data_IF_726137328406
#
_entry.id   IF_726137328406
#
_cell.length_a   1.000
_cell.length_b   1.000
_cell.length_c   1.000
_cell.angle_alpha   90.00
_cell.angle_beta   90.00
_cell.angle_gamma   90.00
#
_symmetry.space_group_name_H-M   'P 1'
#
loop_
_entity.id
_entity.type
_entity.pdbx_description
1 polymer ?
#
# COMPACT_ATOMS: atom_id res chain seq x y z
N UNK A 1 8.26 -1.04 -13.83
CA UNK A 1 7.26 -0.83 -13.46
C UNK A 1 6.88 -0.82 -12.00
N UNK A 2 5.83 -0.18 -11.19
CA UNK A 2 5.48 -0.12 -9.88
C UNK A 2 4.27 -0.55 -9.36
N UNK A 3 3.67 -1.34 -9.21
CA UNK A 3 2.22 -1.25 -9.00
C UNK A 3 2.04 -0.97 -7.07
N UNK A 4 0.93 -0.26 -6.66
CA UNK A 4 0.98 -0.46 -5.42
C UNK A 4 -0.46 -0.46 -5.15
N UNK A 5 -0.47 -1.30 -4.33
CA UNK A 5 -1.93 -1.87 -3.94
C UNK A 5 -2.05 -1.60 -2.66
N UNK A 6 -3.11 -0.84 -1.66
CA UNK A 6 -3.16 0.12 -0.43
C UNK A 6 -4.60 -0.02 -0.01
N UNK A 7 -4.56 -0.66 0.72
CA UNK A 7 -6.12 -0.88 1.61
C UNK A 7 -6.43 0.40 2.68
N UNK A 8 -6.94 1.34 2.16
CA UNK A 8 -7.37 2.63 2.60
C UNK A 8 -7.85 2.71 3.72
N UNK A 9 -8.59 1.38 4.50
CA UNK A 9 -9.14 0.90 5.51
C UNK A 9 -8.45 0.76 7.05
N UNK A 10 -7.26 -0.08 6.60
CA UNK A 10 -6.35 -0.44 7.30
C UNK A 10 -5.16 0.26 7.40
N UNK A 11 -4.86 1.18 6.80
CA UNK A 11 -3.98 2.47 6.97
C UNK A 11 -4.44 3.69 7.51
N UNK A 12 -5.79 4.13 7.51
CA UNK A 12 -5.95 5.40 7.56
C UNK A 12 -6.47 5.56 9.20
N UNK A 13 -5.38 6.20 10.20
CA UNK A 13 -6.30 6.41 11.65
C UNK A 13 -7.01 7.48 11.23
N UNK A 14 -8.18 7.26 11.47
CA UNK A 14 -9.37 9.05 11.10
C UNK A 14 -8.19 10.11 11.73
N UNK A 15 -8.03 10.37 12.29
CA UNK A 15 -6.92 11.29 12.80
C UNK A 15 -5.98 12.33 12.24
N UNK A 16 -5.63 10.74 11.12
CA UNK A 16 -3.58 11.55 9.84
C UNK A 16 -4.44 12.13 9.11
N UNK A 17 -4.34 13.11 9.38
CA UNK A 17 -5.38 14.42 8.62
C UNK A 17 -4.80 14.69 6.63
N UNK A 18 -3.42 13.90 6.47
CA UNK A 18 -3.32 14.46 5.25
C UNK A 18 -3.01 13.17 4.63
N UNK A 19 -3.79 12.72 3.54
CA UNK A 19 -3.71 11.44 2.59
C UNK A 19 -3.27 11.85 1.29
N UNK A 20 -2.63 13.08 1.27
CA UNK A 20 -1.62 14.04 -0.17
C UNK A 20 0.06 13.17 0.28
N UNK A 21 0.09 13.20 1.83
CA UNK A 21 1.35 13.20 2.47
C UNK A 21 1.51 11.65 2.36
N UNK A 22 0.59 10.50 2.70
CA UNK A 22 0.74 9.27 2.37
C UNK A 22 1.06 8.58 0.97
N UNK A 23 0.51 9.12 0.17
CA UNK A 23 0.98 9.22 -1.40
C UNK A 23 2.66 9.65 -1.55
N UNK A 24 2.79 11.18 -1.42
CA UNK A 24 3.89 11.66 -1.78
C UNK A 24 4.76 11.04 -1.09
N UNK A 25 4.91 10.13 0.57
CA UNK A 25 5.60 9.44 0.82
C UNK A 25 5.94 7.67 0.06
N UNK A 26 4.68 7.88 -0.37
CA UNK A 26 5.33 6.03 -0.75
C UNK A 26 6.13 6.28 -2.44
N UNK A 27 5.64 7.40 -3.31
CA UNK A 27 6.73 8.00 -4.16
C UNK A 27 8.06 8.32 -3.89
N UNK A 28 8.57 9.15 -2.70
CA UNK A 28 9.62 9.18 -2.01
C UNK A 28 10.72 7.82 -1.52
N UNK A 29 10.12 7.37 -1.00
CA UNK A 29 10.25 5.97 -0.43
C UNK A 29 10.70 4.85 -1.58
N UNK A 30 9.87 4.54 -2.53
CA UNK A 30 10.30 4.03 -3.52
C UNK A 30 11.69 4.69 -4.36
N UNK A 31 11.22 5.93 -4.53
CA UNK A 31 12.69 6.58 -5.29
C UNK A 31 13.90 6.37 -4.69
N UNK A 32 13.65 6.61 -3.44
CA UNK A 32 15.01 6.71 -2.17
C UNK A 32 15.36 4.88 -2.11
N UNK A 33 14.84 3.98 -2.41
CA UNK A 33 15.07 2.70 -2.30
C UNK A 33 15.62 2.32 -4.11
N UNK A 34 15.29 3.18 -5.07
CA UNK A 34 16.35 3.21 -6.29
C UNK A 34 15.28 2.38 -7.12
N UNK A 35 13.96 2.42 -6.80
CA UNK A 35 12.82 1.77 -7.64
C UNK A 35 12.44 3.25 -8.49
N UNK A 36 13.03 3.18 -9.71
CA UNK A 36 12.60 4.58 -10.56
C UNK A 36 12.08 3.77 -12.01
N UNK A 37 11.31 4.76 -12.08
CA UNK A 37 9.66 4.24 -13.07
C UNK A 37 8.67 4.55 -13.13
N UNK A 38 7.60 4.36 -13.53
CA UNK A 38 6.21 4.56 -13.68
C UNK A 38 5.93 3.76 -12.31
N UNK A 39 4.76 4.77 -11.74
CA UNK A 39 4.39 4.26 -10.53
C UNK A 39 2.72 4.39 -10.47
N UNK A 40 2.23 3.20 -10.49
CA UNK A 40 0.66 2.76 -10.71
C UNK A 40 0.12 2.46 -9.07
N UNK A 41 -0.91 3.46 -8.65
CA UNK A 41 -1.37 3.46 -7.55
C UNK A 41 -2.75 3.03 -7.64
N UNK A 42 -3.38 2.07 -6.48
CA UNK A 42 -5.10 1.65 -6.62
C UNK A 42 -5.16 1.43 -5.22
N UNK A 43 -5.79 2.44 -4.87
CA UNK A 43 -6.48 2.52 -3.22
C UNK A 43 -7.60 1.60 -3.34
N UNK A 44 -8.24 0.93 -2.10
CA UNK A 44 -9.07 0.42 -1.88
C UNK A 44 -10.12 0.45 -0.49
N UNK A 45 -11.21 1.27 -0.51
CA UNK A 45 -12.15 1.49 0.48
C UNK A 45 -13.38 0.94 0.74
N UNK A 46 -13.65 0.94 1.73
CA UNK A 46 -15.07 -0.14 1.89
C UNK A 46 -16.45 1.22 2.17
N UNK A 47 -17.22 0.97 1.79
CA UNK A 47 -18.02 2.34 1.99
C UNK A 47 -18.08 3.49 2.18
N UNK A 48 -17.00 3.87 2.05
CA UNK A 48 -16.32 5.44 2.29
C UNK A 48 -17.50 6.34 1.55
N UNK A 49 -17.94 6.95 2.02
CA UNK A 49 -18.38 8.52 1.09
C UNK A 49 -16.49 9.01 1.76
N UNK A 50 -15.79 8.96 0.88
CA UNK A 50 -14.70 9.97 0.71
C UNK A 50 -15.37 11.40 0.47
N UNK A 51 -14.76 12.58 1.32
CA UNK A 51 -15.33 13.79 1.05
C UNK A 51 -14.77 14.13 -0.16
N UNK A 52 -15.56 14.71 -0.82
CA UNK A 52 -14.82 15.13 -2.61
C UNK A 52 -13.62 15.78 -2.56
N UNK A 53 -13.20 16.38 -1.69
CA UNK A 53 -11.88 17.21 -1.70
C UNK A 53 -10.84 16.35 -1.40
N UNK A 54 -10.74 14.98 -0.82
CA UNK A 54 -9.92 13.93 -0.92
C UNK A 54 -10.26 12.82 -1.99
N UNK A 55 -11.21 13.12 -2.69
CA UNK A 55 -11.66 12.33 -3.73
C UNK A 55 -10.79 13.01 -5.44
N UNK A 56 -10.79 14.29 -4.89
CA UNK A 56 -10.04 15.06 -5.83
C UNK A 56 -8.43 15.32 -6.08
N UNK A 57 -8.17 15.04 -4.72
CA UNK A 57 -6.82 14.76 -4.00
C UNK A 57 -6.12 13.83 -4.80
N UNK A 58 -6.86 12.43 -4.99
CA UNK A 58 -6.21 11.42 -5.16
C UNK A 58 -6.37 11.69 -6.68
N UNK A 59 -7.77 11.72 -7.52
CA UNK A 59 -7.53 11.66 -8.78
C UNK A 59 -6.56 12.80 -8.75
N UNK A 60 -5.88 14.22 -8.45
CA UNK A 60 -5.02 14.69 -9.12
C UNK A 60 -3.34 14.24 -9.03
N UNK A 61 -3.50 13.36 -7.55
CA UNK A 61 -2.29 12.63 -7.30
C UNK A 61 -2.40 10.95 -8.61
N UNK A 62 -3.25 10.61 -9.53
CA UNK A 62 -3.23 10.10 -9.91
C UNK A 62 -3.53 8.59 -9.47
N UNK A 63 -4.18 8.39 -8.44
CA UNK A 63 -4.46 7.22 -7.25
C UNK A 63 -5.75 6.90 -8.03
N UNK A 64 -6.06 5.21 -8.30
CA UNK A 64 -7.13 4.87 -8.60
C UNK A 64 -7.90 4.33 -7.37
N UNK A 65 -8.88 5.14 -6.88
CA UNK A 65 -10.01 4.68 -6.30
C UNK A 65 -10.84 3.27 -6.47
N UNK A 66 -10.72 2.53 -5.44
CA UNK A 66 -11.75 1.39 -5.57
C UNK A 66 -12.92 1.44 -4.44
N UNK A 67 -13.85 1.35 -4.89
CA UNK A 67 -14.47 1.51 -3.61
C UNK A 67 -15.26 0.17 -3.37
N UNK A 68 -15.44 -0.36 -2.76
CA UNK A 68 -16.13 -1.88 -2.35
C UNK A 68 -17.44 -2.06 -1.28
N UNK A 69 -18.52 -2.82 -1.42
CA UNK A 69 -19.55 -2.21 -0.91
C UNK A 69 -19.18 -2.74 0.64
N UNK A 70 -19.87 -2.03 1.64
CA UNK A 70 -20.22 -2.72 3.38
C UNK A 70 -20.59 -4.20 3.23
N UNK A 71 -19.92 -5.50 2.72
CA UNK A 71 -20.58 -6.37 3.10
C UNK A 71 -19.94 -7.83 3.44
N UNK A 72 -18.66 -7.42 3.48
CA UNK A 72 -17.50 -8.05 4.52
C UNK A 72 -16.36 -7.56 4.37
N UNK A 73 -15.24 -7.58 5.10
CA UNK A 73 -13.40 -7.59 4.72
C UNK A 73 -12.91 -8.14 3.99
N UNK A 74 -13.78 -9.66 3.56
CA UNK A 74 -12.87 -10.30 2.64
C UNK A 74 -13.39 -10.45 1.54
N UNK A 75 -14.14 -9.32 1.14
CA UNK A 75 -14.68 -8.71 -0.76
C UNK A 75 -13.34 -7.69 -0.74
N UNK A 76 -13.28 -6.58 0.00
CA UNK A 76 -11.96 -5.43 -0.37
C UNK A 76 -10.46 -6.54 0.10
N UNK A 77 -10.58 -7.18 0.57
CA UNK A 77 -8.95 -7.93 0.11
C UNK A 77 -8.98 -8.93 -1.31
N UNK A 78 -10.28 -9.91 -1.67
CA UNK A 78 -10.36 -10.54 -2.50
C UNK A 78 -10.41 -9.33 -3.54
N UNK A 79 -10.84 -8.07 -3.51
CA UNK A 79 -10.76 -7.27 -4.85
C UNK A 79 -9.61 -6.92 -5.00
N UNK A 80 -8.97 -6.45 -4.17
CA UNK A 80 -7.30 -6.07 -4.07
C UNK A 80 -6.49 -7.13 -4.84
N UNK A 81 -6.55 -8.28 -4.15
CA UNK A 81 -6.13 -9.73 -4.84
C UNK A 81 -6.66 -10.09 -6.52
N UNK A 82 -7.74 -9.60 -6.64
CA UNK A 82 -7.81 -9.79 -8.09
C UNK A 82 -7.10 -8.76 -8.86
N UNK A 83 -6.96 -7.32 -8.59
CA UNK A 83 -6.53 -6.46 -9.18
C UNK A 83 -5.25 -6.61 -9.45
N UNK A 84 -4.51 -7.03 -8.42
CA UNK A 84 -2.72 -7.55 -8.15
C UNK A 84 -2.68 -8.82 -9.31
N UNK A 85 -3.30 -9.77 -9.53
CA UNK A 85 -2.92 -10.99 -10.30
C UNK A 85 -3.29 -9.79 -11.90
N UNK A 86 -4.69 -9.38 -12.20
CA UNK A 86 -4.79 -8.61 -13.55
C UNK A 86 -3.58 -7.31 -13.52
N UNK A 87 -2.82 -6.69 -12.93
CA UNK A 87 -1.74 -5.98 -12.58
C UNK A 87 -0.56 -6.78 -13.41
N UNK A 88 -0.46 -7.84 -12.82
CA UNK A 88 0.69 -8.47 -13.06
C UNK A 88 1.04 -9.23 -14.42
N UNK A 89 -0.22 -9.77 -15.10
CA UNK A 89 -0.41 -10.00 -16.51
C UNK A 89 -0.23 -8.55 -17.66
N UNK A 90 -0.43 -7.50 -17.08
CA UNK A 90 -0.30 -6.51 -17.61
C UNK A 90 1.16 -6.09 -17.33
N UNK A 91 1.91 -6.58 -16.56
CA UNK A 91 3.15 -5.88 -15.99
C UNK A 91 4.15 -7.23 -15.95
N UNK A 92 4.70 -7.86 -17.07
CA UNK A 92 5.60 -9.17 -17.00
C UNK A 92 6.98 -8.57 -16.19
N UNK A 93 7.95 -9.40 -15.61
CA UNK A 93 8.81 -9.28 -15.19
C UNK A 93 10.10 -8.23 -16.04
N UNK A 94 10.74 -7.12 -15.72
CA UNK A 94 11.22 -6.84 -14.43
C UNK A 94 10.03 -5.92 -13.63
N UNK A 95 9.25 -5.91 -12.69
CA UNK A 95 8.23 -5.24 -12.28
C UNK A 95 8.25 -5.79 -10.80
N UNK A 96 8.20 -4.00 -9.91
CA UNK A 96 8.23 -4.13 -8.31
C UNK A 96 6.91 -4.19 -8.04
N UNK A 97 5.81 -5.37 -6.96
CA UNK A 97 4.57 -4.84 -6.61
C UNK A 97 4.97 -4.81 -5.39
N UNK A 98 3.97 -3.60 -4.96
CA UNK A 98 4.06 -2.64 -3.50
C UNK A 98 2.49 -3.31 -2.92
N UNK A 99 2.58 -3.59 -1.53
CA UNK A 99 1.10 -4.10 -0.91
C UNK A 99 1.22 -2.81 0.64
N UNK A 100 -0.06 -2.36 1.00
CA UNK A 100 0.35 -1.75 2.05
C UNK A 100 -1.10 -2.21 2.72
N UNK A 101 -1.47 -2.87 3.80
CA UNK A 101 -3.02 -3.20 4.37
C UNK A 101 -2.01 -4.20 5.74
N UNK A 102 -2.94 -3.78 6.57
CA UNK A 102 -2.77 -4.95 7.85
C UNK A 102 -3.22 -5.65 8.08
N UNK A 103 -3.90 -6.14 6.85
CA UNK A 103 -4.92 -8.16 6.91
C UNK A 103 -4.10 -8.73 6.17
N UNK A 104 -3.52 -8.48 4.95
CA UNK A 104 -3.06 -9.52 3.89
C UNK A 104 -2.47 -10.80 4.56
N UNK A 105 -1.91 -10.77 6.19
CA UNK A 105 -0.75 -11.85 6.26
C UNK A 105 -2.19 -12.49 7.27
N UNK A 106 -3.54 -12.26 7.15
CA UNK A 106 -4.34 -13.61 7.67
C UNK A 106 -4.87 -14.16 6.33
N UNK A 107 -4.54 -14.13 5.18
CA UNK A 107 -4.98 -14.56 4.17
C UNK A 107 -3.79 -15.55 3.61
N UNK A 108 -3.73 -16.76 4.00
CA UNK A 108 -3.13 -17.64 3.47
C UNK A 108 -3.19 -17.75 2.02
N UNK A 109 -4.23 -17.56 1.01
CA UNK A 109 -3.92 -17.81 -0.09
C UNK A 109 -3.41 -16.30 -0.89
N UNK A 110 -3.59 -15.24 -0.19
CA UNK A 110 -3.11 -14.46 -0.80
C UNK A 110 -1.43 -13.85 -0.42
N UNK A 111 -0.80 -14.80 0.43
CA UNK A 111 1.21 -14.62 0.99
C UNK A 111 1.04 -15.83 0.31
N UNK A 112 0.69 -16.90 -0.34
CA UNK A 112 0.68 -17.95 -1.19
C UNK A 112 1.22 -17.07 -2.57
N UNK A 113 0.06 -16.92 -2.73
CA UNK A 113 0.46 -15.98 -4.10
C UNK A 113 1.39 -14.69 -4.29
N UNK A 114 1.67 -14.27 -3.78
CA UNK A 114 2.92 -12.89 -3.12
C UNK A 114 4.40 -13.79 -3.36
N UNK A 115 3.71 -15.01 -2.47
CA UNK A 115 5.32 -15.71 -2.54
C UNK A 115 5.24 -16.41 -4.09
N UNK A 116 4.45 -16.85 -4.48
CA UNK A 116 4.42 -17.29 -6.30
C UNK A 116 4.95 -16.12 -7.37
N UNK A 117 4.58 -14.81 -6.75
CA UNK A 117 4.99 -13.87 -7.53
C UNK A 117 6.41 -13.15 -7.21
N UNK A 118 7.00 -13.24 -6.25
CA UNK A 118 8.44 -13.79 -6.26
C UNK A 118 9.28 -14.81 -6.89
N UNK A 119 8.54 -15.75 -6.76
CA UNK A 119 9.58 -16.78 -7.46
C UNK A 119 9.32 -16.65 -9.05
N UNK A 120 8.53 -15.73 -9.50
CA UNK A 120 8.71 -15.71 -11.03
C UNK A 120 9.17 -14.14 -11.12
N UNK A 121 9.98 -13.46 -10.07
CA UNK A 121 11.19 -12.51 -10.06
C UNK A 121 10.52 -11.48 -9.70
N UNK A 122 9.68 -11.09 -9.29
CA UNK A 122 9.18 -9.94 -9.07
C UNK A 122 9.68 -9.49 -7.61
N UNK A 123 9.45 -8.41 -7.90
CA UNK A 123 9.99 -7.52 -6.23
C UNK A 123 9.02 -7.79 -5.47
N UNK A 124 8.89 -7.92 -4.60
CA UNK A 124 7.26 -8.15 -3.74
C UNK A 124 8.00 -7.06 -2.75
N UNK A 125 7.18 -6.06 -3.03
CA UNK A 125 7.30 -5.06 -0.75
C UNK A 125 6.56 -5.02 -0.36
N UNK A 126 6.49 -5.07 1.38
CA UNK A 126 4.97 -5.21 2.02
C UNK A 126 5.26 -4.53 3.50
N UNK A 127 4.41 -3.42 3.28
CA UNK A 127 4.13 -3.10 4.34
C UNK A 127 2.82 -2.94 5.26
N UNK A 128 2.82 -3.32 6.42
CA UNK A 128 1.99 -3.18 7.64
C UNK A 128 1.97 -2.17 8.38
N UNK A 129 1.30 -0.86 7.94
CA UNK A 129 0.76 -0.34 9.33
C UNK A 129 0.35 -0.56 11.00
N UNK A 130 1.32 -0.26 11.54
CA UNK A 130 0.87 -0.57 12.89
C UNK A 130 0.09 -1.98 13.30
N UNK A 131 0.92 -2.74 12.31
CA UNK A 131 1.16 -3.99 13.40
C UNK A 131 2.54 -4.83 12.92
N UNK A 132 3.15 -5.67 13.82
CA UNK A 132 4.38 -6.64 14.33
C UNK A 132 4.15 -7.37 13.09
N UNK A 133 5.04 -7.33 12.53
CA UNK A 133 4.80 -8.02 10.95
C UNK A 133 4.95 -10.01 11.34
N UNK A 134 4.54 -10.80 10.94
CA UNK A 134 4.08 -11.92 11.43
C UNK A 134 5.62 -12.90 10.94
N UNK A 135 5.81 -13.82 12.05
CA UNK A 135 6.95 -14.81 11.73
C UNK A 135 7.11 -15.08 10.28
N UNK A 136 5.41 -15.29 9.47
CA UNK A 136 5.18 -16.36 8.23
C UNK A 136 5.87 -14.96 7.13
N UNK A 137 5.42 -14.36 7.58
CA UNK A 137 5.70 -12.88 6.66
C UNK A 137 7.08 -12.55 6.57
N UNK A 138 7.62 -12.89 7.32
CA UNK A 138 9.15 -12.78 8.34
C UNK A 138 9.91 -13.49 6.95
N UNK A 139 9.84 -14.69 7.33
CA UNK A 139 10.41 -15.78 6.65
C UNK A 139 10.04 -15.93 5.01
N UNK A 140 8.81 -15.56 4.34
CA UNK A 140 8.68 -15.62 3.25
C UNK A 140 9.38 -14.48 2.15
N UNK A 141 9.00 -13.38 3.08
CA UNK A 141 9.51 -12.02 2.37
C UNK A 141 10.86 -10.97 3.03
N UNK A 142 11.42 -11.66 3.98
CA UNK A 142 12.62 -11.19 4.88
C UNK A 142 13.34 -9.90 4.53
N UNK A 143 13.89 -10.25 3.17
CA UNK A 143 14.70 -8.57 2.52
C UNK A 143 14.02 -7.96 1.64
N UNK A 144 12.40 -7.95 1.58
CA UNK A 144 11.62 -7.28 1.02
C UNK A 144 10.54 -6.42 2.28
N UNK A 145 10.70 -5.90 3.30
CA UNK A 145 9.62 -5.77 4.28
C UNK A 145 10.13 -3.94 4.65
N UNK A 146 9.18 -2.93 4.06
CA UNK A 146 9.49 -2.32 4.46
C UNK A 146 9.06 -1.34 5.73
N UNK A 147 9.70 -1.33 7.06
CA UNK A 147 8.69 -1.52 8.37
C UNK A 147 8.45 -0.24 8.65
N UNK A 148 8.66 1.06 8.08
CA UNK A 148 8.15 2.66 8.79
C UNK A 148 7.70 3.55 7.56
N UNK A 149 7.24 2.32 6.67
CA UNK A 149 6.80 3.75 5.32
C UNK A 149 5.81 5.06 5.97
N UNK A 150 4.80 4.51 7.26
CA UNK A 150 3.74 4.97 7.22
C UNK A 150 4.37 6.39 8.60
N UNK A 151 5.24 5.76 9.73
CA UNK A 151 5.75 6.16 10.47
C UNK A 151 6.76 7.64 10.55
N UNK A 152 6.64 8.11 9.31
CA UNK A 152 7.53 9.95 8.83
C UNK A 152 6.65 10.58 8.66
N UNK A 153 5.18 10.20 8.97
CA UNK A 153 4.39 11.48 8.70
C UNK A 153 4.27 12.28 10.56
N UNK A 154 4.62 11.30 11.45
CA UNK A 154 4.57 11.75 12.64
C UNK A 154 5.82 12.38 13.25
N UNK A 155 7.36 12.40 12.28
CA UNK A 155 8.26 12.93 13.04
C UNK A 155 8.84 14.29 12.56
N UNK A 156 8.03 14.81 11.47
CA UNK A 156 7.89 16.54 10.94
C UNK A 156 6.89 17.24 11.71
N UNK A 157 6.41 16.54 12.22
CA UNK A 157 5.24 17.63 13.09
C UNK A 157 6.16 18.83 14.23
N UNK A 158 6.74 17.62 15.08
CA UNK A 158 7.21 18.34 16.15
C UNK A 158 8.90 18.74 16.00
N UNK A 159 9.37 18.75 15.54
CA UNK A 159 10.18 19.82 14.89
C UNK A 159 10.21 21.30 14.33
N UNK A 160 8.79 21.95 14.26
CA UNK A 160 8.66 23.72 13.78
C UNK A 160 7.94 24.28 14.59
N UNK A 161 7.92 23.74 16.19
CA UNK A 161 7.09 24.58 17.25
C UNK A 161 8.67 24.89 18.21
N UNK A 162 9.76 24.75 17.70
CA UNK A 162 10.87 25.43 19.06
C UNK A 162 11.37 26.23 18.68
N UNK A 163 10.85 27.70 17.77
CA UNK A 163 12.01 29.08 17.70
C UNK A 163 10.83 30.01 17.83
N UNK A 164 10.34 30.37 19.13
CA UNK A 164 10.34 31.63 19.46
C UNK A 164 10.90 31.80 20.86
#
# INVERSE_FOLDING_TARGET
STGVFWDLDDCSNPNDSHPHLIYQNIKSALENKGYRGEVSISAYVQDATLPDDLLDIFREAGVKISFVPKDSTHKRVARMFLDILLWAVDNPHPANLMIISNNFSEHKLFLKTLHYLKQRHYNVLLAEPGKVVSEEVRLLFSDDLLENLIKQSEVEEHSKDSED
#
